data_IF_573198760679
#
_entry.id   IF_573198760679
#
_cell.length_a   1.000
_cell.length_b   1.000
_cell.length_c   1.000
_cell.angle_alpha   90.00
_cell.angle_beta   90.00
_cell.angle_gamma   90.00
#
_symmetry.space_group_name_H-M   'P 1'
#
loop_
_entity.id
_entity.type
_entity.pdbx_description
1 polymer ?
#
# COMPACT_ATOMS: atom_id res chain seq x y z
N UNK A 1 -20.39 38.23 37.42
CA UNK A 1 -19.84 36.42 37.86
C UNK A 1 -20.90 35.86 36.73
N UNK A 2 -20.22 36.05 35.46
CA UNK A 2 -19.34 34.69 35.08
C UNK A 2 -20.20 33.65 35.38
N UNK A 3 -21.00 32.83 34.74
CA UNK A 3 -20.23 31.38 34.06
C UNK A 3 -20.83 31.11 32.90
N UNK A 4 -19.86 31.17 31.97
CA UNK A 4 -20.07 29.59 30.86
C UNK A 4 -19.83 29.12 31.12
N UNK A 5 -21.01 28.17 30.77
CA UNK A 5 -21.24 26.85 30.58
C UNK A 5 -21.22 26.17 29.33
N UNK A 6 -19.70 26.37 28.60
CA UNK A 6 -19.35 25.31 27.68
C UNK A 6 -20.31 24.31 27.18
N UNK A 7 -20.42 24.15 25.81
CA UNK A 7 -20.86 22.94 25.01
C UNK A 7 -19.84 21.94 25.47
N UNK A 8 -20.08 20.82 25.75
CA UNK A 8 -18.73 19.89 25.33
C UNK A 8 -18.77 19.84 23.96
N UNK A 9 -18.15 20.54 23.31
CA UNK A 9 -17.20 20.05 21.55
C UNK A 9 -16.53 18.52 21.76
N UNK A 10 -18.23 17.32 21.30
CA UNK A 10 -17.52 16.65 20.53
C UNK A 10 -17.14 16.91 20.02
N UNK A 11 -16.10 17.46 19.23
CA UNK A 11 -15.19 16.63 18.42
C UNK A 11 -14.40 15.77 19.28
N UNK A 12 -15.28 14.81 18.58
CA UNK A 12 -15.10 13.36 18.37
C UNK A 12 -13.20 13.58 17.51
N UNK A 13 -12.41 13.66 18.19
CA UNK A 13 -11.12 13.28 17.59
C UNK A 13 -11.14 11.42 16.99
N UNK A 14 -11.53 11.91 15.44
CA UNK A 14 -11.53 10.90 14.81
C UNK A 14 -9.62 10.49 14.95
N UNK A 15 -9.47 9.86 15.88
CA UNK A 15 -8.42 9.05 15.13
C UNK A 15 -8.55 8.12 14.39
N UNK A 16 -7.96 8.23 13.66
CA UNK A 16 -7.70 7.39 12.36
C UNK A 16 -8.03 5.94 12.48
N UNK A 17 -9.00 5.67 12.39
CA UNK A 17 -9.70 4.31 12.91
C UNK A 17 -8.72 3.37 12.32
N UNK A 18 -7.70 2.61 13.23
CA UNK A 18 -6.49 1.57 12.76
C UNK A 18 -7.75 0.50 11.75
N UNK A 19 -7.95 0.44 10.70
CA UNK A 19 -8.51 -0.74 10.54
C UNK A 19 -8.20 -2.02 10.40
N UNK A 20 -9.46 -2.78 11.01
CA UNK A 20 -8.60 -3.83 11.19
C UNK A 20 -7.85 -4.60 10.20
N UNK A 21 -7.22 -5.69 9.99
CA UNK A 21 -6.48 -6.19 9.15
C UNK A 21 -7.76 -6.71 7.92
N UNK A 22 -8.83 -7.32 8.63
CA UNK A 22 -9.94 -7.41 7.95
C UNK A 22 -10.53 -7.15 6.97
N UNK A 23 -10.92 -5.69 7.65
CA UNK A 23 -11.31 -4.31 6.71
C UNK A 23 -10.33 -3.75 5.77
N UNK A 24 -8.82 -4.11 5.89
CA UNK A 24 -7.98 -3.52 4.71
C UNK A 24 -7.80 -4.85 3.71
N UNK A 25 -8.16 -6.17 4.68
CA UNK A 25 -8.18 -7.35 3.30
C UNK A 25 -9.62 -7.29 2.57
N UNK A 26 -10.47 -6.64 3.13
CA UNK A 26 -11.73 -6.88 2.43
C UNK A 26 -12.14 -5.19 1.10
N UNK A 27 -10.98 -4.28 1.50
CA UNK A 27 -10.82 -2.82 0.83
C UNK A 27 -9.81 -3.67 -0.48
N UNK A 28 -9.07 -4.21 -0.18
CA UNK A 28 -7.96 -4.94 -1.57
C UNK A 28 -9.17 -5.61 -2.11
N UNK A 29 -9.39 -6.79 -1.50
CA UNK A 29 -10.44 -7.81 -2.26
C UNK A 29 -11.41 -6.88 -3.37
N UNK A 30 -12.19 -5.99 -3.19
CA UNK A 30 -13.38 -4.94 -3.39
C UNK A 30 -12.60 -4.38 -4.59
N UNK A 31 -11.49 -3.76 -4.29
CA UNK A 31 -10.59 -2.93 -5.02
C UNK A 31 -9.94 -3.57 -6.67
N UNK A 32 -9.66 -5.45 -6.16
CA UNK A 32 -9.31 -6.00 -7.12
C UNK A 32 -10.36 -6.83 -8.23
N UNK A 33 -11.68 -6.29 -7.91
CA UNK A 33 -12.78 -6.55 -8.66
C UNK A 33 -12.72 -5.69 -9.18
N UNK A 34 -12.51 -4.82 -8.99
CA UNK A 34 -12.67 -3.45 -10.14
C UNK A 34 -11.50 -3.51 -10.74
N UNK A 35 -10.38 -3.78 -10.54
CA UNK A 35 -9.28 -3.71 -11.44
C UNK A 35 -8.92 -4.93 -12.24
N UNK A 36 -9.89 -6.12 -12.07
CA UNK A 36 -9.36 -7.34 -12.97
C UNK A 36 -9.37 -6.97 -13.94
N UNK A 37 -10.27 -6.75 -15.22
CA UNK A 37 -10.58 -6.43 -16.43
C UNK A 37 -9.13 -5.65 -16.83
N UNK A 38 -9.01 -4.67 -16.19
CA UNK A 38 -8.15 -3.58 -16.95
C UNK A 38 -6.76 -3.74 -16.23
N UNK A 39 -6.75 -4.20 -15.38
CA UNK A 39 -5.19 -4.17 -14.64
C UNK A 39 -5.13 -5.49 -14.02
N UNK A 40 -4.88 -6.65 -14.68
CA UNK A 40 -5.28 -7.74 -13.83
C UNK A 40 -3.61 -7.85 -12.75
N UNK A 41 -2.83 -7.74 -13.64
CA UNK A 41 -1.41 -7.91 -12.51
C UNK A 41 -1.78 -6.70 -11.46
N UNK A 42 -2.47 -5.86 -11.18
CA UNK A 42 -2.60 -5.07 -9.91
C UNK A 42 -3.61 -5.52 -9.52
N UNK A 43 -4.47 -6.27 -9.29
CA UNK A 43 -5.79 -7.13 -9.05
C UNK A 43 -5.12 -8.16 -8.33
N UNK A 44 -4.17 -8.84 -9.02
CA UNK A 44 -3.94 -10.25 -8.51
C UNK A 44 -2.67 -9.72 -7.36
N UNK A 45 -2.13 -8.53 -7.27
CA UNK A 45 -1.12 -8.47 -5.92
C UNK A 45 -2.22 -7.94 -4.96
N UNK A 46 -3.15 -7.21 -5.26
CA UNK A 46 -4.33 -6.98 -3.90
C UNK A 46 -5.05 -8.33 -3.42
N UNK A 47 -5.06 -9.48 -4.54
CA UNK A 47 -5.78 -10.40 -4.04
C UNK A 47 -4.88 -10.63 -3.27
N UNK A 48 -3.81 -11.28 -3.41
CA UNK A 48 -2.58 -11.75 -2.91
C UNK A 48 -2.23 -10.98 -1.56
N UNK A 49 -2.15 -9.93 -1.34
CA UNK A 49 -2.37 -9.36 0.19
C UNK A 49 -3.41 -9.60 0.95
N UNK A 50 -4.55 -9.67 0.22
CA UNK A 50 -5.89 -9.68 1.42
C UNK A 50 -5.32 -10.82 1.43
N UNK A 51 -5.05 -12.08 0.76
CA UNK A 51 -5.03 -13.61 1.54
C UNK A 51 -3.94 -13.88 2.27
N UNK A 52 -2.73 -12.95 2.16
CA UNK A 52 -1.65 -12.50 3.16
C UNK A 52 -2.03 -12.24 4.50
N UNK A 53 -3.01 -10.94 4.61
CA UNK A 53 -3.64 -10.49 5.65
C UNK A 53 -4.35 -10.67 6.84
N UNK A 54 -5.23 -11.25 5.84
CA UNK A 54 -6.33 -11.98 6.55
C UNK A 54 -7.41 -13.26 5.68
N UNK A 55 -6.88 -14.04 5.52
CA UNK A 55 -7.06 -15.17 4.76
C UNK A 55 -8.48 -15.83 4.93
N UNK A 56 -9.63 -16.08 4.50
CA UNK A 56 -10.61 -16.17 4.46
C UNK A 56 -10.85 -18.05 4.53
N UNK A 57 -9.77 -19.41 3.61
CA UNK A 57 -9.50 -19.79 3.76
C UNK A 57 -8.43 -20.45 4.01
N UNK A 58 -7.70 -21.78 4.51
CA UNK A 58 -6.40 -22.58 3.91
C UNK A 58 -6.02 -22.42 3.15
N UNK A 59 -6.53 -22.60 1.88
CA UNK A 59 -6.28 -22.24 0.65
C UNK A 59 -5.61 -21.13 -0.17
N UNK A 60 -6.53 -19.78 0.38
CA UNK A 60 -5.78 -18.68 0.19
C UNK A 60 -4.66 -18.48 0.99
N UNK A 61 -4.21 -18.98 2.35
CA UNK A 61 -2.93 -18.56 2.75
C UNK A 61 -1.80 -19.44 2.20
N UNK A 62 -2.16 -20.82 1.76
CA UNK A 62 -0.87 -21.51 0.87
C UNK A 62 -0.65 -21.57 -0.18
N UNK A 63 -1.27 -20.17 -0.88
CA UNK A 63 -1.23 -19.40 -2.04
C UNK A 63 -0.69 -18.18 -1.79
N UNK A 64 -0.97 -17.18 -1.45
CA UNK A 64 -0.22 -16.28 -0.16
C UNK A 64 1.21 -16.66 -0.15
N UNK A 65 1.41 -17.96 0.88
CA UNK A 65 2.70 -18.12 1.54
C UNK A 65 3.56 -18.97 -0.43
N UNK A 66 2.97 -19.38 -0.90
CA UNK A 66 3.38 -19.89 -2.33
C UNK A 66 4.35 -19.36 -3.11
N UNK A 67 3.38 -17.57 -3.19
CA UNK A 67 3.81 -16.18 -3.80
C UNK A 67 4.59 -15.53 -3.52
N UNK A 68 4.98 -15.53 -1.48
CA UNK A 68 5.41 -14.39 -1.04
C UNK A 68 6.48 -14.19 -1.48
N UNK A 69 7.65 -15.19 -2.04
CA UNK A 69 8.63 -15.27 -2.09
C UNK A 69 9.26 -14.61 -3.55
N UNK A 70 8.67 -14.95 -4.45
CA UNK A 70 8.45 -14.11 -5.86
C UNK A 70 8.06 -12.94 -5.48
N UNK A 71 7.18 -12.36 -4.99
CA UNK A 71 6.26 -10.72 -4.86
C UNK A 71 7.68 -9.97 -4.15
N UNK A 72 8.13 -10.61 -3.00
CA UNK A 72 9.13 -10.04 -2.13
C UNK A 72 10.84 -9.75 -2.97
N UNK A 73 10.92 -11.03 -3.75
CA UNK A 73 12.67 -10.52 -4.31
C UNK A 73 12.15 -9.86 -5.88
N UNK A 74 10.98 -9.61 -6.55
CA UNK A 74 10.57 -8.49 -7.00
C UNK A 74 10.18 -7.12 -6.73
N UNK A 75 9.95 -7.22 -5.82
CA UNK A 75 9.77 -5.93 -5.29
C UNK A 75 11.71 -4.92 -4.84
N UNK A 76 11.90 -5.74 -4.41
CA UNK A 76 13.41 -6.00 -3.97
C UNK A 76 14.35 -5.25 -5.45
N UNK A 77 14.24 -6.14 -6.30
CA UNK A 77 14.58 -6.23 -7.98
C UNK A 77 14.11 -4.64 -8.24
N UNK A 78 12.99 -4.24 -8.33
CA UNK A 78 12.44 -3.05 -8.32
C UNK A 78 12.71 -2.08 -7.63
N UNK A 79 12.86 -1.71 -6.35
CA UNK A 79 13.96 -1.11 -5.50
C UNK A 79 14.88 -0.87 -5.82
N UNK A 80 15.89 -1.95 -6.35
CA UNK A 80 16.96 -1.64 -6.81
C UNK A 80 17.12 -0.96 -8.40
N UNK A 81 16.28 -0.93 -9.28
CA UNK A 81 16.46 -0.60 -10.51
C UNK A 81 15.88 1.05 -10.22
N UNK A 82 14.71 1.37 -9.49
CA UNK A 82 14.51 2.55 -8.95
C UNK A 82 15.26 3.44 -8.56
N UNK A 83 16.34 3.15 -7.62
CA UNK A 83 17.24 3.88 -7.03
C UNK A 83 19.07 3.78 -7.85
N UNK A 84 19.02 3.26 -8.84
CA UNK A 84 19.76 3.35 -10.07
C UNK A 84 19.23 4.26 -11.07
N UNK A 85 17.91 4.20 -11.12
CA UNK A 85 17.55 5.18 -12.24
C UNK A 85 16.79 6.70 -11.71
N UNK A 86 16.93 6.91 -10.28
CA UNK A 86 16.68 8.22 -9.86
C UNK A 86 18.80 8.55 -9.35
N UNK A 87 18.80 7.94 -9.01
CA UNK A 87 20.88 8.49 -9.30
C UNK A 87 21.01 8.67 -10.38
N UNK A 88 20.68 7.87 -11.57
CA UNK A 88 20.96 8.74 -13.06
C UNK A 88 20.87 9.65 -13.15
N UNK A 89 19.27 10.43 -13.16
CA UNK A 89 18.25 10.81 -13.22
C UNK A 89 19.01 12.56 -12.26
N UNK A 90 19.60 12.06 -11.23
CA UNK A 90 20.60 13.41 -10.25
C UNK A 90 21.98 13.76 -10.88
N UNK A 91 22.72 12.31 -11.19
CA UNK A 91 24.22 12.72 -11.80
C UNK A 91 23.84 13.87 -13.41
N UNK A 92 22.57 13.40 -14.32
CA UNK A 92 22.43 14.08 -15.38
C UNK A 92 22.19 15.62 -15.33
N UNK A 93 21.56 15.88 -13.99
CA UNK A 93 21.04 17.51 -13.69
C UNK A 93 22.37 18.31 -13.40
N UNK A 94 23.57 17.28 -12.16
CA UNK A 94 24.11 17.69 -12.06
C UNK A 94 25.30 18.42 -13.12
N UNK A 95 25.23 17.66 -14.36
CA UNK A 95 26.59 17.58 -15.10
C UNK A 95 26.14 18.68 -16.40
N UNK A 96 24.85 19.64 -16.63
CA UNK A 96 24.57 20.14 -16.88
C UNK A 96 24.72 21.39 -15.79
N UNK A 97 24.87 21.52 -15.03
CA UNK A 97 24.94 23.00 -14.04
C UNK A 97 26.71 23.50 -13.93
N UNK A 98 27.20 22.86 -14.49
CA UNK A 98 28.67 22.80 -14.54
C UNK A 98 29.97 23.30 -15.62
N UNK A 99 29.28 23.51 -16.73
CA UNK A 99 29.53 24.20 -18.23
C UNK A 99 29.48 25.74 -18.32
N UNK A 100 29.66 26.02 -17.71
CA UNK A 100 29.58 27.92 -18.11
C UNK A 100 30.70 28.55 -17.47
#
# INVERSE_FOLDING_TARGET
>A
MQHAESEPSSAELLTPDALSDTDLADSFRTQSFHLMQTHPIAAAHLVLAAASIAPTCAAEQDVADEFSFVVVDFAQQLGVLHRRAVNRRAQENAGTGHGH
#
